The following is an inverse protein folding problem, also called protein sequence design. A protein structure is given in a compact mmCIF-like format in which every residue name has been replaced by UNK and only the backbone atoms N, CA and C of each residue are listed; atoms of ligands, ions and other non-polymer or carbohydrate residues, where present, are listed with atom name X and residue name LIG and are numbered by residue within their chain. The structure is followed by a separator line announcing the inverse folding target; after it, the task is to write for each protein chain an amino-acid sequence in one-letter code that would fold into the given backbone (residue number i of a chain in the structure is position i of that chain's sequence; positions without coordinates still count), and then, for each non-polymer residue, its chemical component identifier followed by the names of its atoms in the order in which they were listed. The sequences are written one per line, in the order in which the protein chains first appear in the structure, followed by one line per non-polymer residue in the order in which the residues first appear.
data_IF_555390401349
#
_entry.id   IF_555390401349
#
_cell.length_a   1.000
_cell.length_b   1.000
_cell.length_c   1.000
_cell.angle_alpha   90.00
_cell.angle_beta   90.00
_cell.angle_gamma   90.00
#
_symmetry.space_group_name_H-M   'P 1'
#
loop_
_entity.id
_entity.type
_entity.pdbx_description
1 polymer ?
#
# COMPACT_ATOMS: atom_id res chain seq x y z
N UNK A 1 -24.23 8.74 2.72
CA UNK A 1 -23.56 9.61 2.77
C UNK A 1 -23.14 10.07 3.66
N UNK A 2 -21.64 9.24 3.74
CA UNK A 2 -20.01 9.79 4.66
C UNK A 2 -20.30 11.01 4.95
N UNK A 3 -20.05 11.63 5.85
CA UNK A 3 -19.82 13.10 6.74
C UNK A 3 -18.41 12.34 6.92
N UNK A 4 -17.19 13.22 7.09
CA UNK A 4 -16.01 12.36 7.64
C UNK A 4 -15.89 13.48 8.97
N UNK A 5 -16.24 12.69 9.70
CA UNK A 5 -15.77 13.36 10.97
C UNK A 5 -14.40 14.02 11.84
N UNK A 6 -13.62 13.75 10.79
CA UNK A 6 -12.35 14.76 10.91
C UNK A 6 -12.62 16.06 9.50
N UNK A 7 -11.83 17.13 10.42
CA UNK A 7 -12.51 18.55 9.48
C UNK A 7 -10.69 18.13 8.45
N UNK A 8 -9.95 17.41 8.59
CA UNK A 8 -8.63 17.08 8.02
C UNK A 8 -8.68 16.00 7.01
N UNK A 9 -9.58 15.48 6.72
CA UNK A 9 -9.45 14.24 5.72
C UNK A 9 -9.73 14.97 4.20
N UNK A 10 -9.55 14.31 2.94
CA UNK A 10 -9.99 15.24 1.78
C UNK A 10 -9.84 13.83 0.93
N UNK A 11 -10.89 13.69 0.06
CA UNK A 11 -11.19 12.47 -1.16
C UNK A 11 -10.85 13.32 -2.35
N UNK A 12 -10.26 14.31 -2.24
CA UNK A 12 -9.75 14.34 -4.09
C UNK A 12 -8.56 13.99 -3.90
N UNK A 13 -8.95 13.46 -5.76
CA UNK A 13 -7.77 13.55 -6.29
C UNK A 13 -7.43 13.98 -7.21
N UNK A 14 -5.69 14.29 -7.21
CA UNK A 14 -5.42 15.45 -8.05
C UNK A 14 -4.39 14.42 -9.30
N UNK A 15 -4.16 14.95 -10.27
CA UNK A 15 -3.57 14.72 -11.37
C UNK A 15 -2.37 15.82 -12.05
N UNK A 16 -1.03 15.25 -12.38
CA UNK A 16 -0.37 15.52 -12.55
C UNK A 16 -0.14 15.54 -14.23
N UNK A 17 0.68 15.75 -15.35
CA UNK A 17 1.35 15.26 -16.42
C UNK A 17 2.67 14.97 -16.21
N UNK A 18 3.31 13.62 -15.84
CA UNK A 18 4.61 14.10 -15.51
C UNK A 18 5.80 14.18 -16.39
N UNK A 19 5.14 14.22 -17.88
CA UNK A 19 5.91 14.51 -19.26
C UNK A 19 6.37 16.56 -19.11
N UNK A 20 5.59 17.06 -18.31
CA UNK A 20 5.68 18.12 -18.18
C UNK A 20 5.93 18.89 -17.11
N UNK A 21 5.96 20.26 -16.71
CA UNK A 21 5.97 21.03 -15.51
C UNK A 21 4.81 21.32 -15.53
N UNK A 22 4.10 21.38 -14.36
CA UNK A 22 2.90 22.39 -13.65
C UNK A 22 2.16 21.90 -12.67
N UNK A 23 1.49 22.50 -12.67
CA UNK A 23 0.35 22.54 -10.93
C UNK A 23 -0.16 21.46 -11.29
N UNK A 24 -0.50 20.84 -10.05
CA UNK A 24 -1.57 19.67 -10.59
C UNK A 24 -2.78 20.07 -10.27
N UNK A 25 -4.18 19.24 -11.30
CA UNK A 25 -5.05 19.55 -11.75
C UNK A 25 -6.21 18.77 -10.79
N UNK A 26 -7.20 18.93 -10.66
CA UNK A 26 -8.53 18.66 -9.89
C UNK A 26 -8.51 16.90 -10.76
N UNK A 27 -8.67 15.91 -10.66
CA UNK A 27 -9.17 14.64 -11.11
C UNK A 27 -10.65 14.08 -11.25
N UNK A 28 -10.69 14.00 -10.27
CA UNK A 28 -12.16 13.64 -9.42
C UNK A 28 -11.88 13.32 -7.42
N UNK A 29 -12.77 12.34 -7.09
CA UNK A 29 -12.70 12.24 -5.98
C UNK A 29 -12.66 10.42 -5.58
N UNK A 30 -11.97 10.29 -4.64
CA UNK A 30 -12.25 9.08 -4.32
C UNK A 30 -13.67 9.00 -3.06
N UNK A 31 -14.25 7.38 -3.40
CA UNK A 31 -15.23 7.21 -2.73
C UNK A 31 -15.26 7.65 -0.73
N UNK A 32 -14.23 7.24 -0.20
CA UNK A 32 -13.61 7.60 1.22
C UNK A 32 -12.59 8.51 1.36
N UNK A 33 -12.13 9.35 2.65
CA UNK A 33 -11.37 9.88 2.81
C UNK A 33 -10.97 9.42 4.22
N UNK A 34 -9.56 8.71 3.86
CA UNK A 34 -8.61 8.47 5.17
C UNK A 34 -7.39 8.32 4.20
N UNK A 35 -6.99 6.73 5.19
CA UNK A 35 -5.59 6.00 4.71
C UNK A 35 -5.61 5.49 3.67
N UNK A 36 -5.32 5.85 2.94
CA UNK A 36 -5.06 4.47 1.41
C UNK A 36 -3.78 3.94 1.10
N UNK A 37 -3.84 2.82 0.70
CA UNK A 37 -2.84 1.73 -0.08
C UNK A 37 -3.48 2.45 -1.83
N UNK A 38 -2.74 2.26 -3.01
CA UNK A 38 -2.38 2.15 -4.00
C UNK A 38 -2.26 1.14 -4.65
N UNK A 39 -2.35 0.85 -5.90
CA UNK A 39 -1.35 -0.25 -6.84
C UNK A 39 -2.21 0.66 -8.71
N UNK A 40 -1.23 -0.04 -9.33
CA UNK A 40 -1.70 1.03 -10.52
C UNK A 40 -1.02 0.08 -11.75
N UNK A 41 -1.67 -0.31 -13.01
CA UNK A 41 -1.19 -0.19 -13.77
C UNK A 41 -1.03 0.92 -14.97
N UNK A 42 -0.55 0.84 -16.64
CA UNK A 42 -0.99 1.78 -17.63
C UNK A 42 -2.30 2.55 -17.70
N UNK A 43 -3.29 1.63 -16.93
CA UNK A 43 -4.29 2.36 -17.49
C UNK A 43 -5.38 2.16 -16.83
N UNK A 44 -5.39 1.90 -15.27
CA UNK A 44 -6.17 1.58 -14.17
C UNK A 44 -5.24 2.35 -12.90
N UNK A 45 -5.75 3.01 -12.24
CA UNK A 45 -5.52 3.14 -10.71
C UNK A 45 -6.25 2.70 -9.93
N UNK A 46 -5.85 1.65 -8.88
CA UNK A 46 -6.94 0.95 -7.79
C UNK A 46 -6.38 1.71 -6.68
N UNK A 47 -7.33 1.82 -5.33
CA UNK A 47 -6.96 2.61 -4.55
C UNK A 47 -7.87 1.27 -3.31
N UNK A 48 -7.30 1.27 -2.19
CA UNK A 48 -7.94 -0.04 -1.00
C UNK A 48 -8.17 1.59 0.11
N UNK A 49 -8.84 1.10 0.66
CA UNK A 49 -8.77 1.80 2.01
C UNK A 49 -9.05 1.00 3.37
N UNK A 50 -8.01 2.54 4.32
CA UNK A 50 -8.15 1.67 5.76
C UNK A 50 -8.60 2.59 7.11
N UNK A 51 -8.02 2.73 7.85
CA UNK A 51 -9.10 3.74 9.06
C UNK A 51 -10.23 4.66 9.01
N UNK A 52 -11.12 3.66 8.32
CA UNK A 52 -12.48 4.18 8.63
C UNK A 52 -13.12 3.74 9.31
N UNK A 53 -14.15 4.39 10.25
CA UNK A 53 -14.89 4.14 11.15
C UNK A 53 -15.42 2.32 11.45
N UNK A 54 -15.64 1.78 10.43
CA UNK A 54 -16.14 0.04 10.63
C UNK A 54 -15.37 -0.76 9.59
N UNK A 55 -13.54 -0.65 9.45
CA UNK A 55 -12.80 -1.72 8.58
C UNK A 55 -13.25 -2.18 7.49
N UNK A 56 -12.68 -1.29 6.46
CA UNK A 56 -12.87 -1.43 5.31
C UNK A 56 -12.11 -2.42 4.31
N UNK A 57 -12.79 -3.71 3.54
CA UNK A 57 -12.46 -3.92 2.74
C UNK A 57 -12.25 -3.72 1.38
N UNK A 58 -13.10 -2.61 1.01
CA UNK A 58 -13.87 -2.06 -0.26
C UNK A 58 -12.35 -1.80 -1.09
N UNK A 59 -12.61 -1.88 -2.47
CA UNK A 59 -11.30 -1.25 -3.47
C UNK A 59 -12.18 -0.88 -4.00
N UNK A 60 -11.97 0.38 -4.78
CA UNK A 60 -12.20 1.15 -6.00
C UNK A 60 -11.15 1.30 -7.02
N UNK A 61 -11.24 2.05 -8.00
CA UNK A 61 -10.47 1.95 -9.36
C UNK A 61 -11.03 3.18 -10.02
N UNK A 62 -10.21 3.80 -10.80
CA UNK A 62 -10.39 4.74 -11.60
C UNK A 62 -9.04 4.37 -13.21
N UNK A 63 -10.00 4.96 -14.12
CA UNK A 63 -9.61 4.88 -15.46
C UNK A 63 -8.39 6.05 -15.89
N UNK A 64 -7.47 6.05 -15.78
CA UNK A 64 -6.05 6.51 -15.75
C UNK A 64 -6.39 7.94 -16.70
N UNK A 65 -6.84 7.32 -17.64
CA UNK A 65 -6.66 8.38 -18.79
C UNK A 65 -8.55 9.23 -19.10
N UNK A 66 -8.95 9.42 -18.21
CA UNK A 66 -10.63 9.69 -17.94
C UNK A 66 -10.60 10.34 -16.86
N UNK A 67 -10.80 11.80 -17.03
CA UNK A 67 -10.92 12.69 -15.68
C UNK A 67 -12.29 12.31 -14.77
N UNK A 68 -12.52 12.14 -13.34
CA UNK A 68 -13.66 11.59 -12.85
C UNK A 68 -13.41 10.89 -11.78
N UNK A 69 -14.75 10.63 -10.76
CA UNK A 69 -14.38 9.76 -10.05
C UNK A 69 -13.92 7.98 -9.55
N UNK A 70 -14.03 7.64 -9.00
CA UNK A 70 -13.44 6.09 -8.87
C UNK A 70 -15.13 5.53 -8.85
N UNK A 71 -14.97 4.12 -9.40
CA UNK A 71 -15.80 3.14 -9.36
C UNK A 71 -15.27 1.79 -8.75
N UNK A 72 -16.02 1.16 -7.49
CA UNK A 72 -16.04 -0.15 -7.32
C UNK A 72 -14.84 -0.98 -7.73
N UNK A 73 -14.52 -1.18 -7.26
CA UNK A 73 -13.66 -2.36 -8.01
C UNK A 73 -13.93 -4.08 -7.45
N UNK A 74 -14.04 -4.29 -6.14
CA UNK A 74 -14.10 -5.27 -5.33
C UNK A 74 -13.65 -5.04 -3.97
N UNK A 75 -13.75 -6.43 -3.46
CA UNK A 75 -13.21 -6.36 -1.70
C UNK A 75 -11.78 -6.79 -1.74
N UNK A 76 -11.40 -6.12 -0.51
CA UNK A 76 -9.58 -7.59 -0.12
C UNK A 76 -10.04 -8.49 0.73
N UNK A 77 -9.41 -9.33 0.32
CA UNK A 77 -9.95 -10.98 1.00
C UNK A 77 -9.52 -10.63 2.70
N UNK A 78 -8.96 -9.48 3.39
CA UNK A 78 -8.99 -9.38 4.83
C UNK A 78 -9.31 -7.58 5.02
N UNK A 79 -10.19 -7.63 6.41
CA UNK A 79 -9.86 -6.41 6.98
C UNK A 79 -8.82 -5.61 7.32
N UNK A 80 -8.59 -5.01 6.89
CA UNK A 80 -7.47 -3.35 6.98
C UNK A 80 -7.82 -2.52 7.78
N UNK A 81 -6.95 -2.01 8.42
CA UNK A 81 -7.50 -0.41 9.08
C UNK A 81 -6.29 0.47 8.52
N UNK A 82 -5.14 0.09 7.98
CA UNK A 82 -4.21 1.05 7.26
C UNK A 82 -3.84 0.44 6.09
N UNK A 83 -4.62 0.79 5.00
CA UNK A 83 -4.54 0.18 3.57
C UNK A 83 -3.23 -0.41 2.81
N UNK A 84 -3.14 -1.84 1.99
CA UNK A 84 -2.30 -2.37 2.61
C UNK A 84 -1.44 -2.03 1.19
N UNK A 85 -0.40 -1.56 1.11
CA UNK A 85 0.54 -1.02 0.70
C UNK A 85 1.06 -1.94 -0.61
N UNK A 86 0.78 -1.22 -2.50
CA UNK A 86 0.34 -1.86 -3.58
C UNK A 86 1.77 -1.96 -4.38
N UNK A 87 2.38 -2.60 -4.91
CA UNK A 87 2.91 -2.33 -6.57
C UNK A 87 2.19 -3.84 -7.39
N UNK A 88 3.19 -4.02 -8.14
CA UNK A 88 2.71 -4.89 -9.35
C UNK A 88 3.69 -4.78 -10.58
N UNK A 89 2.76 -5.30 -11.59
CA UNK A 89 3.58 -5.42 -12.75
C UNK A 89 1.82 -5.04 -14.10
N UNK A 90 1.85 -4.97 -14.93
CA UNK A 90 0.88 -4.04 -16.18
C UNK A 90 -0.08 -5.13 -15.88
N UNK A 91 -0.67 -6.67 -15.21
CA UNK A 91 -1.42 -7.36 -15.44
C UNK A 91 -2.12 -7.55 -13.76
N UNK A 92 -1.12 -7.58 -12.75
CA UNK A 92 -1.88 -7.64 -11.09
C UNK A 92 -1.23 -6.44 -10.68
N UNK A 93 -2.24 -6.42 -9.78
CA UNK A 93 -1.86 -5.91 -8.38
C UNK A 93 -1.63 -6.49 -7.04
N UNK A 94 -0.36 -6.13 -6.58
CA UNK A 94 -0.32 -7.29 -5.37
C UNK A 94 -0.18 -6.23 -4.05
N UNK A 95 -0.96 -6.39 -3.23
CA UNK A 95 -1.27 -5.91 -1.86
C UNK A 95 -0.52 -6.47 -0.88
N UNK A 96 -0.33 -5.84 0.45
CA UNK A 96 0.07 -6.22 1.18
C UNK A 96 1.07 -5.06 2.47
N UNK A 97 1.36 -5.67 3.56
CA UNK A 97 1.76 -5.12 4.91
C UNK A 97 0.96 -3.75 5.29
N UNK A 98 -0.16 -4.70 5.83
CA UNK A 98 -1.30 -4.16 6.44
C UNK A 98 -1.39 -3.84 7.70
N UNK A 99 -1.80 -3.20 8.83
CA UNK A 99 -2.27 -3.62 9.88
C UNK A 99 -3.69 -4.10 9.71
N UNK A 100 -3.92 -5.36 10.87
CA UNK A 100 -5.06 -5.86 11.18
C UNK A 100 -6.00 -5.29 11.61
N UNK A 101 -7.15 -5.80 10.83
CA UNK A 101 -8.71 -5.39 11.66
C UNK A 101 -9.30 -5.64 13.27
N UNK A 102 -10.43 -5.48 13.29
CA UNK A 102 -11.20 -5.58 14.59
C UNK A 102 -10.70 -7.27 15.09
N UNK A 103 -9.95 -7.31 16.64
CA UNK A 103 -10.66 -8.18 17.27
C UNK A 103 -11.09 -9.66 16.55
N UNK A 104 -12.40 -9.45 16.74
CA UNK A 104 -13.02 -10.66 15.91
C UNK A 104 -13.14 -11.31 14.75
N UNK A 105 -11.64 -10.76 13.99
CA UNK A 105 -11.43 -11.56 12.23
C UNK A 105 -9.75 -12.02 12.58
N UNK A 106 -9.61 -12.42 14.36
CA UNK A 106 -8.17 -12.64 14.56
C UNK A 106 -6.85 -11.68 14.40
N UNK A 107 -7.35 -10.02 13.99
CA UNK A 107 -6.30 -9.33 14.25
C UNK A 107 -6.19 -8.75 15.72
N UNK A 108 -5.22 -8.36 15.82
CA UNK A 108 -5.24 -7.17 16.80
C UNK A 108 -4.93 -5.85 16.19
N UNK A 109 -5.60 -4.91 17.21
CA UNK A 109 -5.49 -3.52 16.54
C UNK A 109 -4.74 -2.95 16.46
N UNK A 110 -4.27 -2.64 15.37
CA UNK A 110 -2.85 -1.79 15.26
C UNK A 110 -1.90 -2.61 14.89
N UNK A 111 -1.61 -3.92 14.70
CA UNK A 111 -0.49 -4.85 14.90
C UNK A 111 -0.36 -5.30 12.89
N UNK A 112 0.28 -5.48 12.64
CA UNK A 112 0.53 -6.09 11.17
C UNK A 112 0.21 -6.90 10.78
N UNK A 113 0.01 -7.56 9.46
CA UNK A 113 -0.38 -8.52 9.12
C UNK A 113 0.70 -9.15 8.40
N UNK A 114 0.95 -10.52 7.99
CA UNK A 114 1.71 -10.74 7.13
C UNK A 114 1.04 -11.65 5.71
N UNK A 115 -0.06 -10.89 5.81
CA UNK A 115 -1.50 -11.40 4.51
C UNK A 115 -0.63 -10.41 3.26
N UNK A 116 -0.64 -11.29 2.08
CA UNK A 116 -0.32 -10.59 0.58
C UNK A 116 -1.50 -10.61 -0.30
N UNK A 117 -2.60 -10.39 -0.66
CA UNK A 117 -3.54 -10.78 -1.49
C UNK A 117 -3.38 -9.88 -3.66
N UNK A 118 -3.47 -10.58 -4.43
CA UNK A 118 -3.48 -10.17 -5.42
C UNK A 118 -5.11 -9.62 -6.20
N UNK A 119 -4.65 -8.74 -7.19
CA UNK A 119 -5.95 -8.05 -8.47
C UNK A 119 -5.36 -8.28 -9.50
N UNK A 120 -6.49 -8.69 -10.62
CA UNK A 120 -5.77 -9.07 -12.40
C UNK A 120 -6.72 -7.49 -12.76
N UNK A 121 -5.86 -6.45 -12.78
CA UNK A 121 -6.02 -5.03 -13.67
C UNK A 121 -7.67 -4.76 -14.71
N UNK A 122 -7.26 -6.65 -15.54
CA UNK A 122 -8.44 -6.02 -16.39
C UNK A 122 -10.09 -6.43 -16.32
N UNK A 123 -9.85 -6.96 -14.73
CA UNK A 123 -11.42 -7.22 -14.25
C UNK A 123 -11.42 -6.89 -13.13
N UNK A 124 -12.83 -6.15 -12.89
CA UNK A 124 -13.22 -6.05 -11.30
C UNK A 124 -13.40 -6.94 -10.37
N UNK A 125 -13.85 -7.62 -9.60
CA UNK A 125 -13.83 -8.69 -8.71
C UNK A 125 -13.03 -8.22 -7.47
N UNK A 126 -13.51 -9.16 -5.92
CA UNK A 126 -12.57 -9.13 -5.36
C UNK A 126 -10.87 -9.50 -4.86
N UNK A 127 -10.16 -9.09 -4.34
CA UNK A 127 -8.69 -9.84 -4.28
C UNK A 127 -9.02 -10.97 -3.85
N UNK A 128 -7.45 -11.86 -4.26
CA UNK A 128 -7.43 -13.22 -3.70
C UNK A 128 -5.87 -13.68 -3.10
N UNK A 129 -6.63 -14.20 -1.83
CA UNK A 129 -4.78 -14.52 -0.81
C UNK A 129 -4.30 -14.83 -1.67
N UNK A 130 -2.81 -14.46 -2.19
CA UNK A 130 -1.98 -15.10 -2.63
C UNK A 130 -0.41 -15.26 -1.87
N UNK A 131 -0.38 -15.15 -0.70
CA UNK A 131 0.83 -15.38 0.07
C UNK A 131 0.58 -14.80 1.25
N UNK A 132 2.17 -14.67 1.73
CA UNK A 132 2.51 -14.07 3.48
C UNK A 132 3.92 -13.32 3.02
N UNK A 133 3.80 -12.62 3.68
CA UNK A 133 5.21 -11.61 4.44
C UNK A 133 6.05 -12.75 5.13
N UNK A 134 7.39 -12.35 5.33
CA UNK A 134 8.39 -13.43 6.24
C UNK A 134 7.59 -13.05 7.74
N UNK A 135 7.57 -11.63 7.85
CA UNK A 135 6.64 -11.20 9.28
C UNK A 135 6.03 -10.00 8.81
N UNK A 136 4.88 -10.41 10.10
CA UNK A 136 3.69 -9.32 10.09
C UNK A 136 3.59 -7.86 10.47
N UNK A 137 3.72 -7.21 9.67
CA UNK A 137 3.97 -5.58 9.83
C UNK A 137 3.26 -4.55 8.71
N UNK A 138 3.18 -3.76 9.34
CA UNK A 138 2.08 -2.85 8.49
C UNK A 138 3.38 -1.26 8.20
N UNK A 139 2.59 -0.13 7.55
CA UNK A 139 3.58 0.80 7.48
C UNK A 139 4.41 0.10 6.26
N UNK A 140 4.67 -0.49 5.54
CA UNK A 140 6.09 -1.23 4.87
C UNK A 140 6.03 0.20 3.42
N UNK A 141 7.03 0.03 2.81
CA UNK A 141 7.19 0.66 1.44
C UNK A 141 7.08 -0.43 0.22
N UNK A 142 6.58 -0.34 -0.70
CA UNK A 142 6.54 -1.47 -1.53
C UNK A 142 6.85 -1.01 -3.00
N UNK A 143 7.72 -1.58 -3.45
CA UNK A 143 8.16 -1.77 -4.91
C UNK A 143 8.09 -2.79 -5.76
N UNK A 144 8.49 -2.81 -6.97
CA UNK A 144 8.07 -3.95 -8.19
C UNK A 144 9.18 -3.77 -9.48
N UNK A 145 9.35 -5.05 -9.95
CA UNK A 145 9.79 -5.05 -11.23
C UNK A 145 8.58 -5.61 -12.44
N UNK A 146 8.84 -6.26 -13.30
CA UNK A 146 8.07 -6.97 -13.76
C UNK A 146 7.87 -8.49 -13.54
N UNK A 147 9.18 -9.34 -12.27
CA UNK A 147 9.15 -10.45 -12.28
C UNK A 147 8.68 -10.32 -10.24
N UNK A 148 9.20 -8.94 -9.64
CA UNK A 148 9.38 -9.37 -8.43
C UNK A 148 8.56 -8.37 -8.19
N UNK A 149 8.00 -8.45 -6.60
CA UNK A 149 6.75 -7.40 -5.38
C UNK A 149 7.89 -7.40 -4.56
N UNK A 150 7.86 -6.39 -4.22
CA UNK A 150 9.10 -6.45 -2.72
C UNK A 150 8.53 -5.26 -1.68
N UNK A 151 8.77 -5.95 -0.75
CA UNK A 151 8.44 -5.10 0.73
C UNK A 151 9.42 -4.25 1.58
N UNK A 152 9.54 -3.53 2.03
CA UNK A 152 10.64 -3.12 2.95
C UNK A 152 10.40 -2.16 4.01
N UNK A 153 11.16 -2.61 5.41
CA UNK A 153 10.82 -2.09 6.48
C UNK A 153 9.46 -2.19 7.08
N UNK A 154 9.00 -1.21 7.89
CA UNK A 154 7.29 -1.19 8.47
C UNK A 154 7.13 -1.61 9.99
N UNK A 155 6.48 -1.10 10.52
CA UNK A 155 6.13 -1.69 11.88
C UNK A 155 5.74 -3.61 12.51
N UNK A 156 6.49 -3.54 12.72
CA UNK A 156 6.10 -5.32 13.70
C UNK A 156 4.71 -5.20 14.81
N UNK A 157 5.19 -4.07 15.82
CA UNK A 157 4.54 -3.74 16.80
C UNK A 157 4.30 -2.82 17.34
N UNK A 158 3.59 -1.85 17.87
CA UNK A 158 3.77 -0.52 18.27
C UNK A 158 5.13 -0.17 18.87
N UNK A 159 5.75 0.64 18.84
CA UNK A 159 7.16 0.60 19.20
C UNK A 159 8.78 -0.15 18.19
N UNK A 160 7.84 -1.09 18.04
CA UNK A 160 9.39 -2.12 17.14
C UNK A 160 8.99 -1.85 15.42
N UNK A 161 10.26 -1.86 15.06
CA UNK A 161 10.59 -1.74 13.34
C UNK A 161 11.54 -2.71 13.26
N UNK A 162 10.72 -2.98 11.92
CA UNK A 162 12.10 -3.40 11.09
C UNK A 162 12.50 -3.24 10.11
N UNK A 163 13.83 -3.69 9.30
CA UNK A 163 14.83 -3.32 8.01
C UNK A 163 14.66 -4.25 6.77
N UNK A 164 13.66 -5.37 7.35
CA UNK A 164 13.53 -6.04 6.56
C UNK A 164 13.05 -6.19 5.06
N UNK A 165 13.60 -6.60 4.11
CA UNK A 165 12.87 -6.71 2.68
C UNK A 165 12.59 -8.23 2.52
N UNK A 166 11.90 -8.16 2.18
CA UNK A 166 11.51 -9.39 1.74
C UNK A 166 10.45 -9.23 0.29
N UNK A 167 10.45 -10.08 -0.94
CA UNK A 167 9.72 -10.76 -1.98
C UNK A 167 8.86 -11.49 -2.27
N UNK A 168 8.13 -11.66 -3.57
CA UNK A 168 7.69 -12.73 -3.62
C UNK A 168 7.85 -12.73 -5.49
N UNK A 169 7.77 -13.91 -6.44
CA UNK A 169 7.53 -13.68 -7.71
C UNK A 169 6.11 -13.16 -7.83
N UNK A 170 5.66 -12.13 -8.51
CA UNK A 170 4.54 -11.64 -8.84
C UNK A 170 3.55 -12.53 -9.93
N UNK A 171 4.17 -13.22 -10.42
CA UNK A 171 3.40 -14.38 -11.19
C UNK A 171 2.95 -15.22 -10.78
N UNK A 172 3.53 -15.91 -9.65
CA UNK A 172 3.49 -17.22 -8.54
C UNK A 172 3.15 -17.07 -7.43
N UNK A 173 3.18 -16.14 -6.79
CA UNK A 173 2.83 -15.69 -5.37
C UNK A 173 3.66 -16.22 -4.50
N UNK A 174 3.28 -16.72 -3.13
CA UNK A 174 3.52 -17.93 -2.08
C UNK A 174 3.97 -16.85 -0.94
N UNK A 175 4.55 -17.74 0.11
CA UNK A 175 5.47 -17.08 0.66
C UNK A 175 6.62 -16.17 0.82
N UNK A 176 6.82 -14.91 0.83
CA UNK A 176 7.55 -13.90 0.89
C UNK A 176 8.75 -14.63 1.28
N UNK A 177 10.22 -14.43 0.09
CA UNK A 177 11.79 -14.88 1.10
C UNK A 177 12.38 -13.24 0.97
N UNK A 178 13.09 -13.46 2.28
CA UNK A 178 13.89 -12.45 2.58
C UNK A 178 15.03 -12.23 1.37
N UNK A 179 14.96 -10.67 1.10
CA UNK A 179 16.21 -10.39 -0.02
C UNK A 179 16.72 -9.75 0.75
N UNK A 180 16.81 -9.07 2.22
CA UNK A 180 17.45 -8.42 2.48
C UNK A 180 17.28 -7.32 3.44
N UNK A 181 17.95 -6.53 3.91
CA UNK A 181 17.35 -5.04 5.01
C UNK A 181 17.78 -3.89 4.60
N UNK A 182 17.58 -2.65 5.20
CA UNK A 182 17.44 -1.71 4.73
C UNK A 182 18.10 -1.29 5.53
N UNK A 183 19.02 -0.16 5.32
CA UNK A 183 20.36 0.50 6.23
C UNK A 183 20.20 1.04 7.85
N UNK A 184 18.28 1.26 7.60
CA UNK A 184 18.12 0.86 9.14
C UNK A 184 16.18 0.92 9.05
N UNK A 185 15.62 0.29 10.18
CA UNK A 185 14.75 -0.17 10.70
C UNK A 185 13.85 1.32 10.82
N UNK A 186 12.68 1.43 9.86
CA UNK A 186 12.04 2.23 9.56
C UNK A 186 10.31 1.93 9.05
N UNK A 187 9.38 2.67 9.18
CA UNK A 187 8.24 3.02 8.69
C UNK A 187 7.69 3.78 7.24
N UNK A 188 6.49 3.60 7.14
CA UNK A 188 5.98 4.61 6.55
C UNK A 188 6.87 5.28 5.32
N UNK A 189 7.88 4.97 5.12
CA UNK A 189 8.78 5.60 3.75
C UNK A 189 7.57 5.49 2.36
N UNK A 190 7.79 6.42 1.78
CA UNK A 190 7.66 6.50 0.16
C UNK A 190 8.41 5.18 -0.33
N UNK A 191 8.06 4.34 -1.58
CA UNK A 191 8.51 3.84 -2.38
C UNK A 191 8.14 4.03 -3.41
N UNK A 192 9.19 3.70 -4.68
CA UNK A 192 8.63 4.09 -5.96
C UNK A 192 10.35 3.04 -6.39
N UNK A 193 9.86 2.19 -7.67
CA UNK A 193 10.47 1.26 -9.05
C UNK A 193 10.28 1.71 -10.11
N UNK A 194 11.69 1.83 -10.59
CA UNK A 194 11.75 1.67 -12.18
C UNK A 194 11.29 -0.20 -12.41
N UNK A 195 11.77 -0.87 -13.55
CA UNK A 195 11.80 -2.46 -13.68
C UNK A 195 13.29 -2.56 -13.26
N UNK A 196 14.13 -2.56 -13.30
CA UNK A 196 15.49 -2.89 -12.52
C UNK A 196 15.99 -2.34 -10.92
N UNK A 197 15.14 -1.16 -10.51
CA UNK A 197 15.65 -0.47 -9.13
C UNK A 197 14.73 -0.14 -8.32
N UNK A 198 14.13 -0.80 -6.97
CA UNK A 198 13.81 -0.31 -6.05
C UNK A 198 13.92 0.59 -5.22
N UNK A 199 13.37 1.49 -5.00
CA UNK A 199 14.03 3.11 -3.53
C UNK A 199 13.04 3.10 -2.77
N UNK A 200 13.69 3.53 -1.18
CA UNK A 200 12.87 3.35 -0.16
C UNK A 200 13.34 4.82 0.32
N UNK A 201 12.29 5.79 0.67
CA UNK A 201 12.72 7.23 1.37
C UNK A 201 11.86 7.92 2.27
N UNK A 202 13.00 8.56 2.95
CA UNK A 202 12.15 8.65 4.59
C UNK A 202 11.83 8.42 5.89
N UNK A 203 10.49 7.97 5.83
CA UNK A 203 10.21 7.46 7.07
C UNK A 203 10.24 7.69 8.41
N UNK A 204 9.87 7.09 9.38
CA UNK A 204 9.88 7.18 10.74
C UNK A 204 9.99 5.82 11.63
N UNK A 205 10.20 6.28 13.15
CA UNK A 205 10.18 4.92 14.01
C UNK A 205 9.38 6.16 15.34
N UNK A 206 8.61 5.21 16.00
CA UNK A 206 7.99 5.41 17.19
C UNK A 206 8.70 5.02 18.27
N UNK A 207 9.55 5.40 18.86
CA UNK A 207 10.54 4.65 19.98
C UNK A 207 9.80 5.03 21.62
N UNK A 208 8.18 5.49 21.35
CA UNK A 208 7.65 5.49 22.74
C UNK A 208 7.05 6.78 22.87
N UNK A 209 7.25 7.89 22.42
CA UNK A 209 6.99 9.19 22.68
C UNK A 209 7.06 10.42 21.43
N UNK A 210 7.88 9.94 20.76
CA UNK A 210 7.79 10.75 19.83
C UNK A 210 8.19 10.68 18.19
N UNK A 211 8.01 10.90 17.56
CA UNK A 211 8.67 10.36 15.93
C UNK A 211 9.66 10.83 15.73
N UNK A 212 10.77 9.86 15.50
CA UNK A 212 11.93 10.04 15.04
C UNK A 212 11.60 10.26 13.24
N UNK A 213 12.30 11.63 12.51
CA UNK A 213 11.79 11.19 11.25
C UNK A 213 13.54 10.63 10.62
N UNK A 214 13.77 10.13 9.48
CA UNK A 214 14.37 10.15 8.40
C UNK A 214 15.00 10.56 7.31
N UNK A 215 16.03 11.14 6.60
CA UNK A 215 15.82 11.40 5.26
C UNK A 215 16.91 10.54 4.41
N UNK A 216 17.14 9.30 5.22
CA UNK A 216 17.77 8.22 4.41
C UNK A 216 17.13 7.44 3.22
N UNK A 217 17.56 7.42 1.80
CA UNK A 217 17.09 6.67 0.92
C UNK A 217 18.13 5.29 0.66
N UNK A 218 17.30 4.26 0.79
CA UNK A 218 18.26 2.96 0.69
C UNK A 218 17.14 2.55 -0.81
N UNK A 219 18.41 1.66 -1.76
CA UNK A 219 17.54 1.15 -2.31
C UNK A 219 18.19 -0.26 -3.15
N UNK A 220 17.78 -0.92 -3.86
CA UNK A 220 17.88 -2.35 -4.74
C UNK A 220 18.12 -2.58 -6.11
N UNK A 221 18.64 -3.75 -6.43
CA UNK A 221 18.68 -3.57 -8.07
C UNK A 221 18.33 -5.24 -8.23
#
# INVERSE_FOLDING_TARGET
SYTPSSPNVSSVMNLIQISTTGNATDFGDTADAGSHGATSNSTRGVFNYGDVPNSIVRMDYTVISSQGGVANFGDLSFITRDGPFGSGDNTRGILGGSAGGPTNMGGSPGKGVTYIDFITFATTGDSTRYGDLTVARRGVGSCSSPTRTVWGGGYIKPQNHTDTVDFIITQTGGTAIKFGELTVSRGHMAALSSSTRGAWGGGSIYPGSSYVLYDTIDYVT
#
